data_IF_033734438937
#
_entry.id   IF_033734438937
#
_cell.length_a   1.000
_cell.length_b   1.000
_cell.length_c   1.000
_cell.angle_alpha   90.00
_cell.angle_beta   90.00
_cell.angle_gamma   90.00
#
_symmetry.space_group_name_H-M   'P 1'
#
loop_
_entity.id
_entity.type
_entity.pdbx_description
1 polymer ?
#
# COMPACT_ATOMS: atom_id res chain seq x y z
N UNK A 1 -24.36 34.13 5.97
CA UNK A 1 -22.75 33.86 6.09
C UNK A 1 -21.63 33.52 7.32
N UNK A 2 -21.76 32.22 7.28
CA UNK A 2 -20.29 32.07 8.36
C UNK A 2 -19.80 31.38 7.24
N UNK A 3 -18.54 31.70 6.84
CA UNK A 3 -17.25 30.89 6.38
C UNK A 3 -16.77 30.63 7.01
N UNK A 4 -17.27 28.86 7.22
CA UNK A 4 -16.17 27.61 7.51
C UNK A 4 -14.94 27.56 6.75
N UNK A 5 -14.49 28.63 6.93
CA UNK A 5 -12.91 27.87 6.55
C UNK A 5 -12.28 27.06 7.15
N UNK A 6 -12.08 25.67 5.99
CA UNK A 6 -12.07 24.35 6.66
C UNK A 6 -10.32 24.61 7.69
N UNK A 7 -10.60 24.92 8.87
CA UNK A 7 -9.49 24.97 9.85
C UNK A 7 -8.14 24.31 9.28
N UNK A 8 -7.30 23.78 9.52
CA UNK A 8 -6.20 23.03 9.22
C UNK A 8 -5.86 22.19 10.38
N UNK A 9 -6.47 20.62 10.35
CA UNK A 9 -6.45 20.81 11.81
C UNK A 9 -4.78 20.10 12.13
N UNK A 10 -3.67 20.60 11.44
CA UNK A 10 -2.26 20.62 11.53
C UNK A 10 -1.67 19.48 11.56
N UNK A 11 -2.64 17.79 11.22
CA UNK A 11 -2.37 16.25 11.05
C UNK A 11 -2.06 16.40 9.78
N UNK A 12 -1.14 15.65 9.35
CA UNK A 12 -0.91 15.35 7.86
C UNK A 12 -0.38 13.72 7.77
N UNK A 13 -0.37 13.19 7.13
CA UNK A 13 -0.19 12.30 6.24
C UNK A 13 1.31 12.28 5.90
N UNK A 14 2.74 12.10 6.83
CA UNK A 14 4.04 11.94 6.04
C UNK A 14 3.75 11.39 4.31
N UNK A 15 5.08 11.66 4.11
CA UNK A 15 5.25 11.07 2.67
C UNK A 15 6.19 9.48 3.21
N UNK A 16 6.35 8.38 2.35
CA UNK A 16 6.70 6.96 2.87
C UNK A 16 8.07 7.13 3.13
N UNK A 17 8.54 8.29 2.31
CA UNK A 17 10.27 7.69 2.63
C UNK A 17 11.04 8.59 3.95
N UNK A 18 10.02 9.22 4.53
CA UNK A 18 10.64 9.75 5.85
C UNK A 18 11.45 8.61 6.73
N UNK A 19 11.90 8.90 8.14
CA UNK A 19 11.92 8.36 8.77
C UNK A 19 10.91 7.52 9.59
N UNK A 20 11.30 6.03 9.83
CA UNK A 20 10.05 5.22 10.67
C UNK A 20 10.40 4.68 11.75
N UNK A 21 9.75 4.94 12.77
CA UNK A 21 9.60 3.67 13.73
C UNK A 21 9.63 2.48 14.03
N UNK A 22 8.67 2.02 12.63
CA UNK A 22 8.36 0.45 12.78
C UNK A 22 7.46 0.67 11.41
N UNK A 23 8.43 -0.33 10.64
CA UNK A 23 6.77 -1.08 9.82
C UNK A 23 5.78 -2.32 10.29
N UNK A 24 4.66 -2.13 10.06
CA UNK A 24 3.87 -3.22 10.17
C UNK A 24 3.22 -4.16 9.38
N UNK A 25 2.78 -5.82 10.27
CA UNK A 25 2.17 -6.06 9.17
C UNK A 25 1.83 -7.22 9.59
N UNK A 26 0.48 -7.89 8.61
CA UNK A 26 -0.25 -8.70 9.23
C UNK A 26 0.20 -10.53 8.95
N UNK A 27 0.31 -11.32 9.57
CA UNK A 27 1.03 -12.65 9.37
C UNK A 27 0.20 -13.33 8.49
N UNK A 28 0.06 -14.04 7.50
CA UNK A 28 -0.60 -14.91 6.65
C UNK A 28 -1.30 -16.60 7.78
N UNK A 29 -2.84 -16.17 8.28
CA UNK A 29 -3.09 -17.85 8.20
C UNK A 29 -4.41 -18.71 7.71
N UNK A 30 -4.53 -17.78 7.22
CA UNK A 30 -6.07 -18.43 6.53
C UNK A 30 -5.64 -19.32 6.26
N UNK A 31 -6.06 -20.71 5.70
CA UNK A 31 -5.45 -21.67 5.30
C UNK A 31 -6.70 -22.18 3.32
N UNK A 32 -7.97 -21.50 4.29
CA UNK A 32 -9.07 -21.69 3.15
C UNK A 32 -8.92 -20.56 2.32
N UNK A 33 -8.30 -19.27 2.35
CA UNK A 33 -8.17 -18.24 1.86
C UNK A 33 -7.41 -18.95 0.55
N UNK A 34 -5.98 -18.86 1.13
CA UNK A 34 -4.64 -18.68 0.79
C UNK A 34 -4.51 -19.83 -0.38
N UNK A 35 -5.24 -20.94 -0.02
CA UNK A 35 -5.08 -22.43 -0.52
C UNK A 35 -6.64 -22.30 -1.78
N UNK A 36 -7.22 -20.81 -1.92
CA UNK A 36 -8.48 -21.08 -2.44
C UNK A 36 -8.45 -21.18 -3.95
N UNK A 37 -8.28 -21.99 -4.76
CA UNK A 37 -7.68 -21.84 -6.25
C UNK A 37 -6.79 -20.86 -6.67
N UNK A 38 -5.57 -20.44 -5.80
CA UNK A 38 -4.98 -19.34 -6.23
C UNK A 38 -3.71 -20.27 -5.92
N UNK A 39 -3.46 -21.83 -6.35
CA UNK A 39 -2.74 -22.55 -6.24
C UNK A 39 -1.20 -22.33 -5.62
N UNK A 40 -1.36 -22.07 -4.35
CA UNK A 40 -0.49 -22.21 -3.37
C UNK A 40 -0.87 -22.89 -2.10
N UNK A 41 0.37 -23.24 -1.49
CA UNK A 41 0.30 -23.57 0.24
C UNK A 41 0.29 -22.32 1.01
N UNK A 42 -0.77 -22.72 2.35
CA UNK A 42 -0.15 -21.74 3.33
C UNK A 42 0.73 -21.82 3.80
N UNK A 43 1.74 -22.62 3.96
CA UNK A 43 3.22 -22.86 4.33
C UNK A 43 4.26 -21.82 3.35
N UNK A 44 4.01 -22.15 2.25
CA UNK A 44 4.72 -21.58 1.02
C UNK A 44 4.44 -19.74 1.05
N UNK A 45 3.42 -19.46 1.14
CA UNK A 45 2.70 -17.98 1.53
C UNK A 45 3.66 -17.87 2.74
N UNK A 46 3.33 -17.83 3.93
CA UNK A 46 4.44 -18.16 5.14
C UNK A 46 6.09 -17.48 4.75
N UNK A 47 6.34 -18.41 4.17
CA UNK A 47 7.83 -18.42 4.07
C UNK A 47 7.83 -17.06 3.13
N UNK A 48 7.41 -16.97 1.83
CA UNK A 48 7.66 -15.43 1.06
C UNK A 48 7.28 -14.18 2.59
N UNK A 49 6.13 -14.29 2.94
CA UNK A 49 5.99 -13.10 4.41
C UNK A 49 7.01 -12.99 4.86
N UNK A 50 7.68 -14.21 5.49
CA UNK A 50 8.76 -14.50 6.79
C UNK A 50 10.38 -13.59 5.71
N UNK A 51 10.18 -14.18 4.68
CA UNK A 51 11.76 -13.19 3.61
C UNK A 51 11.43 -11.51 4.00
N UNK A 52 10.01 -11.12 3.16
CA UNK A 52 9.48 -9.68 3.59
C UNK A 52 10.26 -8.95 4.92
N UNK A 53 9.30 -10.10 5.79
CA UNK A 53 9.20 -9.20 7.23
C UNK A 53 11.12 -9.20 7.88
N UNK A 54 11.59 -10.54 7.44
CA UNK A 54 13.12 -10.45 7.76
C UNK A 54 14.00 -9.57 7.10
N UNK A 55 13.58 -8.92 5.98
CA UNK A 55 14.47 -8.23 5.28
C UNK A 55 14.65 -6.78 5.30
N UNK A 56 13.03 -6.28 5.85
CA UNK A 56 12.60 -5.25 6.58
C UNK A 56 12.89 -4.88 8.00
N UNK A 57 13.61 -6.11 8.76
CA UNK A 57 13.82 -6.19 9.96
C UNK A 57 15.52 -5.76 9.99
N UNK A 58 16.07 -5.42 9.01
CA UNK A 58 17.65 -5.15 8.68
C UNK A 58 17.78 -4.07 8.60
N UNK A 59 16.61 -2.85 8.72
CA UNK A 59 16.60 -1.36 8.50
C UNK A 59 15.72 -0.69 9.61
N UNK A 60 14.66 -1.31 9.92
CA UNK A 60 13.83 -0.88 11.29
C UNK A 60 13.31 -1.87 11.55
N UNK A 61 12.66 -1.93 12.77
CA UNK A 61 11.97 -2.45 13.41
C UNK A 61 10.13 -3.44 12.79
N UNK A 62 10.10 -4.74 12.76
CA UNK A 62 9.02 -4.74 12.77
C UNK A 62 7.95 -5.60 13.51
N UNK A 63 6.73 -5.28 13.27
CA UNK A 63 5.77 -5.78 14.43
C UNK A 63 4.94 -5.83 13.23
N UNK A 64 4.50 -7.55 13.87
CA UNK A 64 4.04 -8.83 13.01
C UNK A 64 2.39 -8.68 13.78
N UNK A 65 1.68 -8.42 13.35
CA UNK A 65 0.08 -9.05 13.72
C UNK A 65 0.08 -10.16 13.80
N UNK A 66 -0.30 -11.16 14.54
CA UNK A 66 0.00 -12.41 14.36
C UNK A 66 -1.74 -12.95 14.97
N UNK A 67 -2.52 -13.95 14.46
CA UNK A 67 -3.66 -14.69 14.70
C UNK A 67 -2.60 -15.97 15.67
N UNK A 68 -3.46 -16.20 16.88
CA UNK A 68 -3.30 -16.54 18.02
C UNK A 68 -3.04 -18.26 17.52
N UNK A 69 -3.54 -19.14 16.01
CA UNK A 69 -3.90 -20.18 15.92
C UNK A 69 -1.91 -20.05 14.91
N UNK A 70 -1.68 -19.06 14.74
CA UNK A 70 -0.51 -18.96 13.58
C UNK A 70 0.69 -18.70 14.33
N UNK A 71 0.73 -18.33 15.66
CA UNK A 71 1.99 -17.79 16.63
C UNK A 71 2.85 -18.61 16.31
N UNK A 72 3.29 -20.17 16.28
CA UNK A 72 3.90 -21.01 16.11
C UNK A 72 4.73 -21.17 14.56
N UNK A 73 4.05 -20.89 13.68
CA UNK A 73 4.62 -20.62 12.26
C UNK A 73 5.20 -19.18 12.01
N UNK A 74 4.62 -18.15 12.68
CA UNK A 74 5.37 -17.06 12.57
C UNK A 74 6.89 -17.19 13.61
N UNK A 75 6.79 -17.58 14.73
CA UNK A 75 8.36 -17.66 15.38
C UNK A 75 9.04 -18.49 14.98
N UNK A 76 8.66 -19.57 14.12
CA UNK A 76 9.49 -20.47 13.43
C UNK A 76 10.26 -19.70 12.10
N UNK A 77 9.15 -18.53 11.51
CA UNK A 77 10.00 -17.72 10.37
C UNK A 77 10.70 -16.54 10.44
N UNK A 78 9.94 -16.50 11.38
CA UNK A 78 10.64 -14.24 11.63
C UNK A 78 11.78 -14.27 12.54
N UNK A 79 12.49 -13.84 12.33
CA UNK A 79 14.10 -13.51 12.86
C UNK A 79 13.43 -12.82 14.52
N UNK A 80 14.42 -12.63 15.70
CA UNK A 80 14.32 -12.82 16.51
C UNK A 80 14.02 -10.78 16.87
N UNK A 81 14.52 -10.19 15.48
CA UNK A 81 14.00 -8.78 16.38
C UNK A 81 13.08 -8.39 15.47
N UNK A 82 11.82 -9.35 15.21
CA UNK A 82 10.38 -8.70 14.66
C UNK A 82 9.86 -8.83 16.31
N UNK A 83 8.67 -8.23 16.28
CA UNK A 83 8.25 -7.95 17.50
C UNK A 83 6.50 -8.74 16.76
N UNK A 84 6.08 -9.84 17.78
CA UNK A 84 4.86 -10.92 17.11
C UNK A 84 4.25 -9.60 18.43
N UNK A 85 2.69 -9.30 17.89
CA UNK A 85 1.54 -8.66 18.21
C UNK A 85 0.25 -9.70 18.05
N UNK A 86 -0.33 -10.27 19.22
CA UNK A 86 -0.89 -11.38 18.74
C UNK A 86 -2.75 -11.15 19.04
N UNK A 87 -3.11 -10.81 17.61
CA UNK A 87 -4.89 -10.47 17.30
C UNK A 87 -5.37 -10.41 16.22
N UNK A 88 -6.00 -11.18 16.52
CA UNK A 88 -6.97 -12.02 15.48
C UNK A 88 -7.18 -11.47 14.43
N UNK A 89 -7.19 -11.74 13.27
CA UNK A 89 -7.07 -11.11 11.84
C UNK A 89 -7.91 -12.52 10.94
N UNK A 90 -8.67 -11.84 9.71
CA UNK A 90 -9.50 -12.45 8.57
C UNK A 90 -8.42 -13.12 7.78
N UNK A 91 -7.28 -11.62 7.01
CA UNK A 91 -6.69 -12.12 6.06
C UNK A 91 -5.41 -11.48 6.33
N UNK A 92 -4.18 -10.84 5.66
CA UNK A 92 -3.08 -10.78 5.97
C UNK A 92 -2.70 -9.39 5.11
N UNK A 93 -3.54 -8.40 4.62
CA UNK A 93 -3.01 -7.35 4.29
C UNK A 93 -2.91 -6.13 4.64
N UNK A 94 -1.85 -5.82 5.54
CA UNK A 94 -1.77 -5.01 6.30
C UNK A 94 -1.90 -3.47 6.17
N UNK A 95 -1.52 -3.34 4.34
CA UNK A 95 -1.62 -1.98 3.98
C UNK A 95 -3.17 -1.11 4.20
N UNK A 96 -4.00 -2.30 3.91
CA UNK A 96 -5.36 -2.19 3.42
C UNK A 96 -6.29 -1.49 4.90
N UNK A 97 -5.84 -2.73 6.16
CA UNK A 97 -6.74 -2.96 7.15
C UNK A 97 -6.17 -2.12 8.05
N UNK A 98 -4.77 -1.50 7.66
CA UNK A 98 -3.92 -1.42 9.05
C UNK A 98 -3.69 0.03 9.00
N UNK A 99 -3.76 1.05 9.72
CA UNK A 99 -4.00 2.46 10.67
C UNK A 99 -2.90 3.26 9.29
N UNK A 100 -3.67 4.12 8.47
CA UNK A 100 -2.65 5.13 8.20
C UNK A 100 -2.11 6.41 8.87
N UNK A 101 -0.63 6.00 9.69
CA UNK A 101 -0.38 7.48 10.38
C UNK A 101 -0.56 8.59 10.18
N UNK A 102 -0.98 9.43 10.72
CA UNK A 102 -0.37 10.72 10.61
C UNK A 102 -0.03 11.44 11.76
N UNK A 103 1.04 12.76 11.61
CA UNK A 103 1.16 13.50 12.61
C UNK A 103 1.30 14.86 13.07
N UNK A 104 1.29 15.55 13.65
CA UNK A 104 0.85 16.48 14.09
C UNK A 104 2.64 17.28 14.86
N UNK A 105 2.82 18.65 14.49
CA UNK A 105 4.10 19.05 15.06
C UNK A 105 4.07 19.11 16.16
N UNK A 106 3.01 19.62 17.03
CA UNK A 106 3.01 19.71 18.32
C UNK A 106 2.49 18.89 19.56
N UNK A 107 1.47 17.66 18.68
CA UNK A 107 0.72 16.99 19.16
C UNK A 107 0.96 15.17 19.18
N UNK A 108 2.21 14.94 18.30
CA UNK A 108 2.63 13.75 18.06
C UNK A 108 2.27 12.82 16.87
N UNK A 109 1.96 11.59 17.29
CA UNK A 109 1.51 11.06 16.26
C UNK A 109 0.44 10.48 17.02
N UNK A 110 -0.59 10.39 15.77
CA UNK A 110 -1.91 9.36 15.65
C UNK A 110 -2.60 8.68 14.38
N UNK A 111 -3.45 7.82 14.29
CA UNK A 111 -3.49 7.06 12.84
C UNK A 111 -5.43 7.61 12.79
N UNK A 112 -5.46 7.08 11.26
CA UNK A 112 -6.55 7.41 10.43
C UNK A 112 -6.60 5.74 10.67
N UNK A 113 -8.23 5.61 10.99
CA UNK A 113 -9.09 4.26 11.04
C UNK A 113 -10.23 4.27 9.93
N UNK A 114 -9.52 3.96 8.65
CA UNK A 114 -10.87 3.82 7.32
C UNK A 114 -12.13 2.62 8.34
N UNK A 115 -12.99 2.59 6.83
CA UNK A 115 -13.75 1.95 7.10
C UNK A 115 -13.39 0.54 6.22
N UNK A 116 -12.53 -0.22 7.07
CA UNK A 116 -12.27 -1.70 5.91
C UNK A 116 -13.27 -2.70 5.43
N UNK A 117 -13.74 -2.60 4.27
CA UNK A 117 -15.05 -3.63 4.09
C UNK A 117 -14.42 -4.86 2.85
N UNK A 118 -13.18 -5.18 3.02
CA UNK A 118 -12.38 -6.33 1.99
C UNK A 118 -12.84 -6.09 0.47
N UNK A 119 -12.14 -4.96 0.21
CA UNK A 119 -12.62 -4.63 -1.45
C UNK A 119 -13.44 -4.86 -1.68
N UNK A 120 -14.86 -4.31 -1.21
CA UNK A 120 -16.03 -4.53 -1.82
C UNK A 120 -17.07 -5.82 -1.25
N UNK A 121 -16.51 -6.33 -0.35
CA UNK A 121 -17.41 -7.11 0.53
C UNK A 121 -16.74 -9.11 -0.45
N UNK A 122 -15.76 -8.78 -1.27
CA UNK A 122 -14.63 -9.78 -1.82
C UNK A 122 -14.34 -11.32 -0.80
N UNK A 123 -14.09 -10.87 0.42
CA UNK A 123 -14.13 -11.66 2.02
C UNK A 123 -14.54 -11.43 2.73
N UNK A 124 -14.40 -12.04 4.05
CA UNK A 124 -14.62 -12.40 5.41
C UNK A 124 -13.71 -10.99 6.20
N UNK A 125 -14.02 -9.87 7.14
CA UNK A 125 -13.31 -8.94 7.18
C UNK A 125 -13.90 -8.67 8.39
N UNK A 126 -14.62 -8.95 9.37
CA UNK A 126 -15.62 -8.50 10.02
C UNK A 126 -14.16 -7.78 11.84
N UNK A 127 -13.29 -8.79 11.49
CA UNK A 127 -11.61 -8.79 12.36
C UNK A 127 -11.20 -7.62 11.54
N UNK A 128 -10.62 -7.80 10.76
CA UNK A 128 -9.88 -6.57 9.92
C UNK A 128 -10.40 -4.81 9.73
N UNK A 129 -11.95 -5.41 9.90
CA UNK A 129 -12.48 -3.46 9.83
C UNK A 129 -11.90 -2.97 11.12
N UNK A 130 -11.78 -3.52 11.96
CA UNK A 130 -11.35 -3.64 13.41
C UNK A 130 -9.79 -2.84 13.66
N UNK A 131 -9.00 -3.98 12.71
CA UNK A 131 -7.55 -4.01 12.95
C UNK A 131 -6.70 -2.30 13.20
N UNK A 132 -6.96 -1.85 12.22
CA UNK A 132 -5.99 -0.26 12.38
C UNK A 132 -6.69 0.54 13.46
N UNK A 133 -7.62 0.24 14.12
CA UNK A 133 -8.10 0.49 15.64
C UNK A 133 -7.46 0.11 16.51
N UNK A 134 -7.72 -1.12 16.74
CA UNK A 134 -7.17 -2.17 17.89
C UNK A 134 -5.59 -2.30 17.56
N UNK A 135 -4.68 -2.01 16.25
CA UNK A 135 -3.26 -1.78 16.58
C UNK A 135 -3.28 -0.25 16.82
N UNK A 136 -3.67 0.73 16.90
CA UNK A 136 -3.88 2.00 17.46
C UNK A 136 -3.82 1.86 19.14
N UNK A 137 -4.98 1.43 19.20
CA UNK A 137 -5.22 1.11 20.83
C UNK A 137 -3.92 0.61 21.85
N UNK A 138 -3.63 -0.30 21.30
CA UNK A 138 -2.06 -1.49 21.62
C UNK A 138 -1.44 -0.23 21.70
N UNK A 139 -0.98 0.63 20.87
CA UNK A 139 -0.22 1.62 20.88
C UNK A 139 0.05 2.75 21.66
N UNK A 140 -1.57 2.99 22.18
CA UNK A 140 -2.02 3.76 22.89
C UNK A 140 -2.25 4.94 22.21
N UNK A 141 -2.29 5.30 21.17
CA UNK A 141 -2.72 6.52 19.97
C UNK A 141 -3.68 6.77 19.92
N UNK A 142 -4.40 8.29 19.29
CA UNK A 142 -5.13 8.54 18.86
C UNK A 142 -5.69 8.08 17.29
N UNK A 143 -7.11 7.74 17.41
CA UNK A 143 -7.38 7.34 16.47
C UNK A 143 -8.86 8.15 15.45
N UNK A 144 -8.63 8.67 14.19
CA UNK A 144 -9.75 9.17 14.01
C UNK A 144 -10.08 8.38 12.89
N UNK A 145 -11.41 8.00 13.75
CA UNK A 145 -12.32 7.17 12.66
C UNK A 145 -13.09 7.79 11.32
N UNK A 146 -13.12 6.80 10.33
CA UNK A 146 -13.97 7.70 9.30
C UNK A 146 -15.10 6.45 8.55
N UNK A 147 -15.86 7.14 8.05
CA UNK A 147 -16.95 5.93 7.30
C UNK A 147 -16.77 6.08 6.21
N UNK A 148 -15.89 6.73 5.72
CA UNK A 148 -15.28 6.52 4.01
C UNK A 148 -14.58 4.84 3.80
N UNK A 149 -15.15 4.29 3.30
CA UNK A 149 -14.62 3.13 2.76
C UNK A 149 -13.20 3.19 2.23
N UNK A 150 -11.79 3.07 2.18
CA UNK A 150 -10.92 2.90 2.13
C UNK A 150 -10.03 2.48 2.29
N UNK A 151 -8.51 2.24 1.70
CA UNK A 151 -7.44 1.22 1.74
C UNK A 151 -6.49 2.13 1.86
N UNK A 152 -5.30 1.58 2.64
CA UNK A 152 -3.94 2.27 2.33
C UNK A 152 -3.39 2.34 0.90
N UNK A 153 -3.57 1.61 0.26
CA UNK A 153 -2.99 0.75 -1.47
C UNK A 153 -3.97 1.89 -1.83
N UNK A 154 -5.09 2.70 -1.75
CA UNK A 154 -5.90 3.09 -2.19
C UNK A 154 -5.21 4.64 -2.57
N UNK A 155 -4.39 4.87 -2.35
CA UNK A 155 -3.54 6.55 -1.71
C UNK A 155 -2.51 6.39 -1.99
N UNK A 156 -1.80 7.61 -1.83
CA UNK A 156 -0.09 7.63 -2.23
C UNK A 156 0.18 9.16 -1.93
N UNK A 157 0.58 9.39 -1.34
CA UNK A 157 0.96 11.08 -0.33
C UNK A 157 2.06 11.24 -0.72
N UNK A 158 2.85 12.42 -1.17
CA UNK A 158 4.03 13.18 -1.37
C UNK A 158 4.58 13.99 -0.08
N UNK A 159 3.78 13.91 1.20
CA UNK A 159 4.20 15.01 2.17
C UNK A 159 3.70 16.21 2.21
N UNK A 160 3.85 16.74 0.86
CA UNK A 160 3.78 18.19 0.73
C UNK A 160 2.18 18.54 0.40
N UNK A 161 1.23 17.79 0.28
CA UNK A 161 0.14 18.27 0.50
C UNK A 161 -0.85 17.55 -0.98
N UNK A 162 -0.02 17.01 -1.48
CA UNK A 162 -0.57 16.10 -2.85
C UNK A 162 -0.72 14.19 -2.86
N UNK A 163 -1.98 14.01 -2.89
CA UNK A 163 -2.47 12.91 -2.81
C UNK A 163 -2.60 12.13 -3.95
N UNK A 164 -2.63 10.99 -4.56
CA UNK A 164 -2.67 10.14 -5.89
C UNK A 164 -3.52 9.30 -5.55
N UNK A 165 -4.60 9.40 -6.20
CA UNK A 165 -5.85 7.99 -5.67
C UNK A 165 -6.39 7.43 -6.94
N UNK A 166 -6.97 6.92 -7.15
CA UNK A 166 -7.97 5.95 -8.39
C UNK A 166 -9.28 6.13 -7.73
N UNK A 167 -10.18 6.92 -9.39
CA UNK A 167 -11.30 6.64 -9.40
C UNK A 167 -12.35 5.44 -9.39
N UNK A 168 -12.15 4.60 -9.98
CA UNK A 168 -12.33 3.06 -10.02
C UNK A 168 -12.48 2.38 -8.62
N UNK A 169 -11.54 3.10 -7.57
CA UNK A 169 -11.65 2.09 -6.52
C UNK A 169 -12.47 3.15 -5.67
N UNK A 170 -12.53 4.81 -5.29
CA UNK A 170 -13.11 5.41 -4.35
C UNK A 170 -14.43 5.87 -4.85
N UNK A 171 -14.78 5.59 -5.99
CA UNK A 171 -16.10 6.36 -6.44
C UNK A 171 -17.00 4.72 -6.95
N UNK A 172 -16.52 3.58 -6.80
CA UNK A 172 -16.68 2.40 -6.59
C UNK A 172 -18.07 2.21 -5.96
N UNK A 173 -19.67 2.35 -6.54
CA UNK A 173 -20.45 2.02 -5.87
C UNK A 173 -20.32 0.74 -4.32
N UNK A 174 -19.23 -0.48 -4.89
CA UNK A 174 -19.43 -1.11 -3.75
C UNK A 174 -18.62 -0.88 -2.25
N UNK A 175 -17.86 0.46 -2.66
CA UNK A 175 -16.98 1.16 -1.51
C UNK A 175 -17.75 2.09 -1.19
N UNK A 176 -18.41 3.20 -1.78
CA UNK A 176 -18.90 4.45 -0.77
C UNK A 176 -20.18 5.27 -2.29
N UNK A 177 -20.74 4.34 -2.09
CA UNK A 177 -22.47 4.36 -2.62
C UNK A 177 -22.85 5.73 -2.61
N UNK A 178 -22.71 6.54 -3.66
CA UNK A 178 -23.04 8.58 -4.17
C UNK A 178 -22.24 9.17 -3.16
N UNK A 179 -21.07 9.00 -2.96
CA UNK A 179 -20.08 9.97 -2.04
C UNK A 179 -19.66 10.14 -3.18
N UNK A 180 -19.39 11.85 -2.94
CA UNK A 180 -19.01 12.80 -4.49
C UNK A 180 -17.18 12.68 -4.50
N UNK A 181 -16.33 13.09 -5.33
CA UNK A 181 -15.04 13.58 -5.16
C UNK A 181 -14.56 14.40 -4.32
N UNK A 182 -15.92 15.74 -4.31
CA UNK A 182 -15.29 16.73 -3.19
C UNK A 182 -15.50 16.43 -1.56
N UNK A 183 -17.10 15.50 -1.81
CA UNK A 183 -16.76 14.80 0.15
C UNK A 183 -15.94 14.09 0.49
N UNK A 184 -15.13 13.39 -0.37
CA UNK A 184 -13.84 12.47 -0.37
C UNK A 184 -12.59 13.15 -0.11
N UNK A 185 -12.88 14.62 -0.76
CA UNK A 185 -11.39 15.35 -0.98
C UNK A 185 -11.23 16.30 0.59
N UNK A 186 -12.84 16.51 1.40
CA UNK A 186 -12.76 17.43 2.32
C UNK A 186 -12.25 16.16 3.35
N UNK A 187 -12.45 15.20 3.49
CA UNK A 187 -12.07 13.92 4.48
C UNK A 187 -10.56 13.97 4.07
N UNK A 188 -10.35 13.68 2.86
CA UNK A 188 -8.49 13.47 2.77
C UNK A 188 -8.03 15.30 3.19
N UNK A 189 -8.75 16.35 3.50
CA UNK A 189 -7.76 17.39 3.83
C UNK A 189 -7.75 17.63 4.97
N UNK A 190 -8.77 17.07 5.74
CA UNK A 190 -9.04 16.72 7.30
C UNK A 190 -8.09 16.05 7.96
N UNK A 191 -8.29 14.78 7.49
CA UNK A 191 -7.23 14.00 7.94
C UNK A 191 -6.18 13.77 7.49
N UNK A 192 -5.97 13.58 6.44
CA UNK A 192 -4.42 13.68 5.71
C UNK A 192 -3.34 15.19 5.51
N UNK A 193 -4.17 16.01 5.57
CA UNK A 193 -3.75 17.33 5.78
C UNK A 193 -3.17 17.65 4.02
N UNK A 194 -4.43 16.65 3.18
CA UNK A 194 -3.76 16.83 1.78
C UNK A 194 -4.73 18.29 0.82
N UNK A 195 -3.82 19.22 -0.07
CA UNK A 195 -4.58 19.94 -0.63
C UNK A 195 -4.79 20.57 -2.13
N UNK A 196 -4.62 19.12 -2.68
CA UNK A 196 -4.68 18.65 -3.67
C UNK A 196 -4.88 17.10 -4.12
N UNK A 197 -6.07 16.61 -4.51
CA UNK A 197 -5.92 15.15 -5.06
C UNK A 197 -5.63 15.06 -6.40
N UNK A 198 -5.26 13.87 -6.81
CA UNK A 198 -5.08 13.52 -8.33
C UNK A 198 -6.08 12.26 -8.53
N UNK A 199 -6.36 12.50 -9.49
CA UNK A 199 -7.84 11.15 -9.69
C UNK A 199 -7.28 10.58 -10.64
N UNK A 200 -6.89 9.12 -10.94
CA UNK A 200 -6.35 8.64 -11.86
C UNK A 200 -7.43 7.57 -12.18
N UNK A 201 -7.70 7.30 -13.20
CA UNK A 201 -8.93 6.03 -13.81
C UNK A 201 -8.89 5.46 -13.14
N UNK A 202 -7.73 4.35 -12.72
CA UNK A 202 -7.36 3.01 -12.35
C UNK A 202 -8.05 2.46 -13.40
N UNK A 203 -8.60 0.84 -12.72
CA UNK A 203 -9.13 0.27 -14.32
C UNK A 203 -10.96 0.48 -13.79
N UNK A 204 -11.45 1.24 -14.60
CA UNK A 204 -12.43 1.45 -14.03
C UNK A 204 -13.77 0.20 -14.64
N UNK A 205 -13.60 -0.29 -15.49
CA UNK A 205 -14.03 -1.77 -15.76
C UNK A 205 -13.71 -3.13 -15.37
N UNK A 206 -13.23 -3.03 -14.30
CA UNK A 206 -12.55 -3.98 -13.53
C UNK A 206 -11.99 -5.70 -14.57
N UNK A 207 -11.36 -4.55 -15.75
CA UNK A 207 -11.11 -5.61 -16.36
C UNK A 207 -9.37 -6.46 -16.81
N UNK A 208 -8.77 -6.22 -16.11
CA UNK A 208 -7.15 -6.32 -15.64
C UNK A 208 -7.28 -7.72 -14.74
N UNK A 209 -8.40 -7.70 -14.18
CA UNK A 209 -8.27 -8.87 -13.04
C UNK A 209 -7.74 -8.23 -11.30
N UNK A 210 -7.53 -7.20 -11.41
CA UNK A 210 -7.02 -6.60 -9.98
C UNK A 210 -8.18 -6.94 -8.86
N UNK A 211 -7.85 -7.76 -8.04
CA UNK A 211 -8.11 -8.18 -6.66
C UNK A 211 -9.13 -6.50 -5.85
N UNK A 212 -8.32 -5.41 -6.21
CA UNK A 212 -8.87 -4.23 -5.46
C UNK A 212 -9.43 -3.12 -5.94
N UNK A 213 -10.06 -3.49 -7.26
CA UNK A 213 -10.40 -2.66 -8.13
C UNK A 213 -9.75 -1.25 -9.11
N UNK A 214 -8.14 -1.65 -8.96
CA UNK A 214 -7.20 -0.53 -9.67
C UNK A 214 -6.64 0.20 -8.50
N UNK A 215 -5.60 -0.27 -6.77
CA UNK A 215 -5.26 0.22 -6.55
C UNK A 215 -4.27 1.31 -6.95
N UNK A 216 -3.70 2.62 -6.63
CA UNK A 216 -3.01 3.02 -6.67
C UNK A 216 -1.58 2.90 -6.39
N UNK A 217 -1.57 1.79 -5.82
CA UNK A 217 -0.13 1.50 -5.12
C UNK A 217 0.46 0.29 -6.33
N UNK A 218 -0.70 -0.28 -7.31
CA UNK A 218 -0.11 -1.15 -8.83
C UNK A 218 -0.27 -0.14 -9.79
N UNK A 219 -0.11 1.01 -9.64
CA UNK A 219 -0.08 1.85 -11.06
C UNK A 219 0.83 2.96 -10.61
N UNK A 220 1.44 3.50 -9.39
CA UNK A 220 2.21 4.65 -9.29
C UNK A 220 3.06 4.87 -7.98
N UNK A 221 3.74 5.16 -7.76
CA UNK A 221 4.49 5.31 -6.40
C UNK A 221 5.63 7.00 -6.32
N UNK A 222 5.38 7.22 -5.49
CA UNK A 222 6.18 8.58 -5.16
C UNK A 222 7.45 8.47 -4.88
N UNK A 223 8.47 8.64 -5.45
CA UNK A 223 10.44 8.17 -5.69
C UNK A 223 10.38 9.35 -4.35
N UNK A 224 9.69 10.61 -4.76
CA UNK A 224 10.32 12.05 -4.27
C UNK A 224 9.58 12.61 -4.94
N UNK A 225 9.03 14.42 -3.85
CA UNK A 225 8.03 15.28 -4.65
C UNK A 225 8.73 16.10 -5.98
N UNK A 226 7.49 15.80 -6.70
CA UNK A 226 7.25 15.67 -7.89
C UNK A 226 7.85 14.44 -8.84
N UNK A 227 8.38 13.73 -8.57
CA UNK A 227 9.10 12.41 -9.10
C UNK A 227 7.96 11.38 -8.57
N UNK A 228 7.22 10.58 -9.85
CA UNK A 228 6.60 9.30 -9.86
C UNK A 228 7.29 7.98 -10.47
N UNK A 229 7.71 6.62 -10.02
CA UNK A 229 7.45 5.64 -10.45
C UNK A 229 6.23 5.45 -10.95
N UNK A 230 6.20 4.81 -11.56
CA UNK A 230 4.57 4.37 -12.85
C UNK A 230 4.99 2.87 -13.54
N UNK A 231 4.15 2.28 -13.13
CA UNK A 231 3.82 1.03 -13.60
C UNK A 231 3.98 1.15 -15.33
N UNK A 232 4.58 -0.15 -15.97
CA UNK A 232 4.68 0.04 -17.42
C UNK A 232 4.44 -1.40 -18.06
N UNK A 233 4.22 -1.55 -19.26
CA UNK A 233 4.22 -2.67 -20.03
C UNK A 233 4.62 -2.53 -21.62
N UNK A 234 5.26 -4.01 -21.55
CA UNK A 234 6.11 -3.45 -23.37
C UNK A 234 5.10 -3.89 -24.39
N UNK A 235 3.98 -5.18 -23.45
CA UNK A 235 2.33 -5.23 -24.59
C UNK A 235 1.96 -3.30 -25.20
N UNK A 236 1.57 -3.54 -26.01
CA UNK A 236 0.59 -2.42 -26.40
C UNK A 236 -0.73 -2.47 -26.83
N UNK A 237 -1.00 -3.80 -26.95
CA UNK A 237 -2.29 -4.21 -27.56
C UNK A 237 -3.47 -4.92 -26.35
N UNK A 238 -2.71 -5.23 -25.02
CA UNK A 238 -3.70 -5.41 -24.41
C UNK A 238 -4.50 -4.92 -23.49
N UNK A 239 -5.56 -5.04 -22.95
CA UNK A 239 -6.03 -3.92 -22.05
C UNK A 239 -5.48 -4.11 -20.94
N UNK A 240 -5.08 -4.42 -20.49
CA UNK A 240 -3.34 -3.93 -19.32
C UNK A 240 -2.57 -2.95 -20.23
N UNK A 241 -2.56 -3.18 -20.63
CA UNK A 241 -1.67 -1.82 -22.03
C UNK A 241 -2.18 -0.56 -21.79
N UNK A 242 -3.88 -0.55 -22.08
CA UNK A 242 -4.72 0.46 -22.14
C UNK A 242 -5.05 1.42 -20.93
N UNK A 243 -5.22 0.55 -19.92
CA UNK A 243 -5.57 0.57 -18.84
C UNK A 243 -4.24 1.42 -18.19
N UNK A 244 -2.66 0.99 -18.47
CA UNK A 244 -1.65 1.96 -17.51
C UNK A 244 -1.32 2.74 -18.76
N UNK A 245 -1.43 2.99 -19.79
CA UNK A 245 -1.74 4.40 -20.34
C UNK A 245 -2.56 5.43 -20.56
N UNK A 246 -3.33 5.22 -20.17
CA UNK A 246 -4.58 6.31 -19.32
C UNK A 246 -4.48 6.35 -17.90
N UNK A 247 -3.89 5.38 -17.21
CA UNK A 247 -3.14 6.41 -15.97
C UNK A 247 -2.35 6.85 -15.83
N UNK A 248 -1.24 6.75 -16.83
CA UNK A 248 -0.32 7.50 -16.87
C UNK A 248 -0.38 8.89 -18.02
N UNK A 249 -1.01 9.09 -18.67
CA UNK A 249 -1.56 10.34 -19.59
C UNK A 249 -2.30 10.96 -18.57
N UNK A 250 -2.86 10.20 -17.48
CA UNK A 250 -3.67 11.12 -16.47
C UNK A 250 -2.50 11.94 -15.63
N UNK A 251 -1.38 11.55 -15.13
CA UNK A 251 -0.54 11.41 -14.72
C UNK A 251 -0.09 12.95 -15.39
N UNK A 252 0.69 12.62 -16.47
CA UNK A 252 1.40 13.44 -17.47
C UNK A 252 0.72 15.16 -17.63
N UNK A 253 -0.72 15.14 -17.68
CA UNK A 253 -1.45 15.96 -17.38
C UNK A 253 -1.80 16.77 -15.83
N UNK A 254 -1.31 16.05 -14.92
CA UNK A 254 -1.74 16.75 -13.62
C UNK A 254 -0.28 17.52 -13.37
N UNK A 255 -0.69 18.20 -12.16
CA UNK A 255 0.50 18.79 -11.30
C UNK A 255 0.39 18.83 -9.81
N UNK A 256 1.15 18.35 -8.81
CA UNK A 256 0.96 18.44 -7.91
C UNK A 256 0.81 19.36 -7.19
N UNK A 257 0.34 19.22 -5.48
CA UNK A 257 0.08 20.22 -4.68
C UNK A 257 0.96 21.78 -4.64
N UNK A 258 2.10 21.56 -5.58
CA UNK A 258 3.24 22.64 -5.36
C UNK A 258 3.33 23.79 -6.89
N UNK A 259 2.50 22.87 -7.51
CA UNK A 259 2.19 23.28 -9.02
C UNK A 259 3.58 22.62 -9.78
N UNK A 260 4.42 21.50 -9.52
CA UNK A 260 5.07 21.17 -10.60
C UNK A 260 5.09 20.06 -11.18
N UNK A 261 4.66 19.73 -11.86
CA UNK A 261 4.97 18.44 -13.44
C UNK A 261 5.83 17.38 -13.25
N UNK A 262 4.95 15.89 -12.92
CA UNK A 262 5.54 15.30 -12.76
C UNK A 262 6.74 14.69 -13.51
N UNK A 263 8.14 14.06 -12.90
CA UNK A 263 8.66 13.17 -14.14
C UNK A 263 8.49 11.90 -13.34
N UNK A 264 8.11 11.52 -14.49
CA UNK A 264 7.76 9.65 -14.84
C UNK A 264 8.81 8.53 -15.07
N UNK A 265 9.14 8.00 -14.08
CA UNK A 265 10.37 6.58 -13.94
C UNK A 265 9.20 5.88 -14.76
N UNK A 266 9.65 5.05 -15.53
CA UNK A 266 9.18 3.75 -16.16
C UNK A 266 9.56 2.85 -15.05
N UNK A 267 8.58 1.64 -14.63
CA UNK A 267 8.80 0.61 -14.03
C UNK A 267 8.31 -0.64 -14.26
N UNK A 268 8.47 -1.66 -15.63
CA UNK A 268 7.94 -2.36 -16.36
C UNK A 268 7.56 -3.43 -15.51
N UNK A 269 6.33 -4.26 -15.42
CA UNK A 269 6.14 -4.94 -14.71
C UNK A 269 6.97 -6.84 -15.22
N UNK A 270 6.79 -7.52 -14.26
CA UNK A 270 7.31 -8.82 -14.35
C UNK A 270 6.86 -9.88 -15.06
N UNK A 271 6.51 -9.31 -16.11
CA UNK A 271 5.77 -10.09 -17.42
C UNK A 271 5.39 -11.53 -17.58
N UNK A 272 6.75 -12.24 -17.86
CA UNK A 272 7.28 -13.06 -17.62
C UNK A 272 7.23 -14.30 -16.89
N UNK A 273 7.43 -13.83 -15.71
CA UNK A 273 6.71 -14.41 -14.67
C UNK A 273 5.13 -14.71 -13.74
N UNK A 274 4.21 -13.86 -14.86
CA UNK A 274 3.40 -14.22 -14.07
C UNK A 274 2.73 -15.69 -14.62
N UNK A 275 1.78 -16.68 -13.22
CA UNK A 275 1.21 -18.02 -13.88
C UNK A 275 -0.35 -17.37 -14.91
N UNK A 276 -0.32 -17.73 -15.68
CA UNK A 276 -1.63 -17.53 -16.81
C UNK A 276 -2.33 -18.83 -16.54
N UNK A 277 -2.35 -19.38 -15.54
CA UNK A 277 -3.06 -20.94 -14.77
C UNK A 277 -3.64 -19.72 -13.56
N UNK A 278 -3.00 -19.05 -12.79
CA UNK A 278 -3.67 -18.50 -11.62
C UNK A 278 -4.79 -17.89 -11.93
N UNK A 279 -5.52 -17.50 -10.80
CA UNK A 279 -6.82 -16.76 -10.91
C UNK A 279 -6.47 -15.28 -11.11
N UNK A 280 -5.49 -14.70 -10.22
CA UNK A 280 -4.61 -13.50 -9.77
C UNK A 280 -3.35 -13.59 -9.84
N UNK A 281 -2.76 -12.93 -10.37
CA UNK A 281 -0.83 -12.97 -10.16
C UNK A 281 -0.27 -11.56 -9.99
N UNK A 282 -0.36 -10.64 -9.04
CA UNK A 282 0.94 -9.61 -8.92
C UNK A 282 1.66 -9.34 -9.68
N UNK A 283 2.37 -9.27 -10.77
CA UNK A 283 3.36 -9.36 -11.35
C UNK A 283 3.97 -7.42 -11.11
N UNK A 284 3.65 -6.39 -10.41
CA UNK A 284 3.90 -5.25 -10.72
C UNK A 284 5.02 -4.86 -9.39
N UNK A 285 6.30 -4.58 -9.87
CA UNK A 285 7.09 -3.69 -9.36
C UNK A 285 6.97 -2.59 -8.50
N UNK A 286 5.93 -2.00 -8.94
CA UNK A 286 5.86 -0.70 -8.19
C UNK A 286 5.23 -1.10 -6.83
N UNK A 287 4.58 -2.30 -6.49
CA UNK A 287 4.60 -2.97 -5.18
C UNK A 287 5.49 -3.23 -4.36
N UNK A 288 6.25 -2.25 -4.11
CA UNK A 288 7.73 -1.89 -3.64
C UNK A 288 7.44 -1.08 -1.97
N UNK A 289 8.28 -1.57 -1.07
CA UNK A 289 8.22 -0.96 0.49
C UNK A 289 9.55 0.02 0.50
N UNK A 290 9.01 1.05 0.88
CA UNK A 290 10.30 2.08 1.47
C UNK A 290 10.75 1.87 2.92
N UNK A 291 11.75 1.42 3.09
CA UNK A 291 11.96 1.28 4.58
C UNK A 291 12.84 2.46 4.82
N UNK A 292 13.30 2.87 5.83
CA UNK A 292 14.74 3.88 6.61
C UNK A 292 15.23 3.53 5.43
N UNK A 293 16.77 2.62 5.17
CA UNK A 293 17.53 2.97 4.68
C UNK A 293 17.73 1.82 3.51
N UNK A 294 16.56 1.50 3.10
CA UNK A 294 16.26 0.28 1.72
C UNK A 294 14.54 0.16 1.04
N UNK A 295 14.79 0.01 -0.44
CA UNK A 295 13.54 -0.32 -1.07
C UNK A 295 13.35 -2.00 -1.44
N UNK A 296 12.54 -2.58 -0.46
CA UNK A 296 12.21 -3.80 -0.33
C UNK A 296 11.40 -3.93 -1.76
N UNK A 297 11.75 -4.49 -2.46
CA UNK A 297 11.62 -4.94 -4.12
C UNK A 297 10.82 -6.28 -3.91
N UNK A 298 9.79 -6.45 -4.62
CA UNK A 298 9.38 -7.80 -4.89
C UNK A 298 10.19 -8.18 -5.95
N UNK A 299 10.29 -9.67 -6.06
CA UNK A 299 11.17 -10.23 -7.20
C UNK A 299 10.77 -11.73 -7.51
N UNK A 300 10.81 -11.99 -8.65
CA UNK A 300 10.00 -13.16 -9.21
C UNK A 300 10.81 -14.30 -9.90
N UNK A 301 12.40 -14.07 -9.65
CA UNK A 301 13.24 -14.96 -10.10
C UNK A 301 13.65 -14.88 -11.78
N UNK A 302 13.21 -13.74 -12.28
CA UNK A 302 13.50 -13.77 -13.96
C UNK A 302 14.55 -11.96 -13.96
N UNK A 303 14.88 -12.05 -15.50
CA UNK A 303 16.03 -11.44 -15.98
C UNK A 303 15.47 -9.52 -15.77
N UNK A 304 14.18 -9.75 -15.83
CA UNK A 304 13.86 -8.51 -15.60
C UNK A 304 13.82 -7.53 -13.81
N UNK A 305 14.30 -8.82 -13.15
CA UNK A 305 14.23 -8.68 -11.32
C UNK A 305 15.44 -7.29 -11.37
N UNK A 306 16.64 -7.49 -12.20
CA UNK A 306 17.75 -6.66 -12.04
C UNK A 306 17.36 -5.59 -12.94
N UNK A 307 16.76 -5.17 -13.99
CA UNK A 307 16.41 -3.90 -14.24
C UNK A 307 15.63 -3.13 -13.78
N UNK A 308 14.97 -3.84 -13.13
CA UNK A 308 14.00 -3.23 -11.92
C UNK A 308 14.46 -3.05 -10.81
N UNK A 309 15.55 -3.48 -10.41
CA UNK A 309 16.60 -3.07 -9.40
C UNK A 309 17.57 -1.97 -9.76
N UNK A 310 17.82 -1.63 -10.73
CA UNK A 310 18.68 -0.78 -11.58
C UNK A 310 17.68 0.85 -11.69
N UNK A 311 16.72 0.30 -12.04
CA UNK A 311 15.57 1.99 -12.12
C UNK A 311 15.38 2.29 -10.58
N UNK A 312 15.12 1.38 -9.36
CA UNK A 312 14.85 1.42 -7.96
C UNK A 312 15.99 2.37 -7.43
N UNK A 313 17.16 1.47 -7.77
CA UNK A 313 18.62 2.00 -7.02
C UNK A 313 18.69 3.48 -7.89
N UNK A 314 18.57 3.99 -8.81
CA UNK A 314 18.37 5.15 -9.38
C UNK A 314 17.31 6.14 -9.21
N UNK A 315 16.14 5.46 -8.67
CA UNK A 315 14.81 6.22 -8.21
C UNK A 315 15.41 6.65 -6.78
N UNK A 316 16.15 5.79 -5.77
CA UNK A 316 16.51 6.03 -4.30
C UNK A 316 17.52 6.21 -3.92
N UNK A 317 18.45 7.56 -4.59
CA UNK A 317 19.78 7.31 -4.37
C UNK A 317 19.85 6.96 -2.32
N UNK A 318 21.04 5.98 -2.04
CA UNK A 318 20.93 5.63 -0.46
C UNK A 318 20.43 5.09 0.25
N UNK A 319 19.61 4.27 -0.81
CA UNK A 319 18.96 3.23 -0.18
C UNK A 319 19.47 2.04 -0.92
N UNK A 320 19.49 1.18 -0.25
CA UNK A 320 19.98 -0.77 -0.52
C UNK A 320 18.94 -1.06 -1.03
N UNK A 321 18.68 -1.42 -2.49
CA UNK A 321 17.26 -1.95 -3.20
C UNK A 321 17.74 -3.38 -2.80
N UNK A 322 16.87 -4.04 -2.12
CA UNK A 322 16.69 -5.65 -1.80
C UNK A 322 15.64 -6.40 -2.23
N UNK A 323 15.83 -7.29 -3.60
CA UNK A 323 15.28 -7.88 -3.89
C UNK A 323 14.30 -9.38 -2.87
N UNK A 324 13.06 -9.41 -2.73
CA UNK A 324 12.77 -10.53 -2.16
C UNK A 324 11.94 -11.26 -2.87
N UNK A 325 12.05 -12.44 -3.06
CA UNK A 325 11.25 -13.56 -4.08
C UNK A 325 9.87 -13.24 -3.14
N UNK A 326 8.96 -13.65 -4.33
CA UNK A 326 7.62 -13.34 -3.25
C UNK A 326 6.34 -14.02 -4.27
N UNK A 327 6.39 -14.88 -5.16
CA UNK A 327 6.32 -16.01 -6.16
C UNK A 327 4.72 -16.25 -5.43
N UNK A 328 4.60 -16.86 -4.27
CA UNK A 328 3.50 -17.54 -4.10
C UNK A 328 2.85 -16.46 -2.73
N UNK A 329 3.32 -15.33 -2.69
CA UNK A 329 2.64 -14.03 -2.22
C UNK A 329 1.65 -13.50 -3.39
N UNK A 330 2.32 -13.36 -4.24
CA UNK A 330 1.62 -12.78 -5.76
C UNK A 330 0.66 -13.18 -6.15
N UNK A 331 0.15 -14.32 -5.87
CA UNK A 331 -0.82 -15.65 -6.37
C UNK A 331 -2.08 -14.88 -5.13
N UNK A 332 -1.41 -14.26 -4.39
CA UNK A 332 -2.64 -13.60 -3.38
C UNK A 332 -3.72 -12.02 -4.40
N UNK A 333 -2.39 -11.73 -5.21
CA UNK A 333 -2.86 -10.38 -5.94
C UNK A 333 -2.08 -8.90 -5.62
N UNK A 334 -1.65 -9.30 -4.30
CA UNK A 334 -0.77 -8.49 -3.81
C UNK A 334 0.67 -8.22 -4.15
N UNK A 335 1.57 -7.42 -3.83
CA UNK A 335 3.07 -7.25 -3.22
C UNK A 335 3.48 -7.60 -2.16
N UNK A 336 4.98 -6.70 -1.95
CA UNK A 336 5.42 -6.35 -0.90
C UNK A 336 4.10 -5.14 0.29
N UNK A 337 3.98 -3.99 -1.07
CA UNK A 337 3.35 -2.66 -0.45
C UNK A 337 2.39 -3.46 0.01
N UNK A 338 1.33 -4.02 -0.75
CA UNK A 338 0.08 -4.62 0.22
C UNK A 338 0.14 -5.17 1.63
N UNK A 339 1.75 -5.71 2.01
CA UNK A 339 1.38 -6.44 3.17
C UNK A 339 2.10 -5.80 4.31
N UNK A 340 2.52 -4.65 3.95
CA UNK A 340 3.25 -3.48 4.56
C UNK A 340 2.61 -2.19 5.11
N UNK A 341 3.17 -1.75 6.60
CA UNK A 341 2.04 -0.31 6.44
C UNK A 341 3.07 0.25 7.47
N UNK A 342 3.59 1.70 6.91
CA UNK A 342 4.88 2.22 7.63
C UNK A 342 4.41 2.91 8.97
N UNK A 343 4.81 2.93 9.82
CA UNK A 343 4.59 3.90 11.46
C UNK A 343 5.94 4.93 11.25
N UNK A 344 5.34 5.91 11.01
CA UNK A 344 6.87 7.08 10.64
C UNK A 344 7.15 7.68 12.58
N UNK A 345 8.54 8.06 12.51
CA UNK A 345 8.90 8.16 13.66
C UNK A 345 8.73 9.50 13.76
N UNK A 346 8.24 9.92 14.93
CA UNK A 346 8.04 11.55 15.55
C UNK A 346 9.11 12.04 16.62
N UNK A 347 9.36 13.13 16.37
CA UNK A 347 9.15 13.90 14.87
C UNK A 347 9.67 13.93 13.87
N UNK A 348 8.88 13.56 12.92
CA UNK A 348 9.02 13.56 11.16
C UNK A 348 10.32 14.53 11.02
N UNK A 349 11.33 14.35 10.69
CA UNK A 349 12.68 15.08 10.32
C UNK A 349 12.57 14.76 8.77
N UNK A 350 12.62 16.13 8.46
CA UNK A 350 12.54 16.18 6.83
C UNK A 350 13.76 15.92 6.50
#
# INVERSE_FOLDING_TARGET
MQQNGIQNSGWTMPAEWVTHAATWMVWPHNKALWESGWRVTLPQVQEDFARVANAIARFEPVKLVVDPSAVASAKALCGPNIELIELAVNDSWCRDSGPSFVCHPQQGLAGVSWRFNSWGGKSAHDLDESLARRALNHLGLECFGTALSNEGGAIHVDGEGTLITTESVLLNPNRNPGVTKAEIEEIFTRLLGVKKTIWLPGDPDYVTGDMTDGHVDGVCAFARPGVLLVDATHDQQSVYAEVARENRRALELATDAQGRKFELIELYEATDAVDTEAEVFCASYTNFYIANGAVIMPAYGIDADKVAAEVLAQAFPGREVVPVRINHLAHGGGGVHCITQQQPAWPVRG
#
